data_IF_323802239387
#
_entry.id   IF_323802239387
#
_cell.length_a   1.000
_cell.length_b   1.000
_cell.length_c   1.000
_cell.angle_alpha   90.00
_cell.angle_beta   90.00
_cell.angle_gamma   90.00
#
_symmetry.space_group_name_H-M   'P 1'
#
loop_
_entity.id
_entity.type
_entity.pdbx_description
1 polymer ?
#
# COMPACT_ATOMS: atom_id res chain seq x y z
N UNK A 1 0.31 17.54 -4.34
CA UNK A 1 -0.38 17.93 -5.49
C UNK A 1 0.01 18.39 -6.65
N UNK A 2 1.53 19.18 -6.73
CA UNK A 2 1.85 19.43 -7.85
C UNK A 2 1.33 18.58 -9.19
N UNK A 3 1.89 17.18 -8.96
CA UNK A 3 1.81 16.13 -9.66
C UNK A 3 0.49 15.69 -10.51
N UNK A 4 -0.57 15.95 -9.71
CA UNK A 4 -1.71 15.68 -9.63
C UNK A 4 -2.19 16.61 -10.77
N UNK A 5 -2.37 17.76 -10.33
CA UNK A 5 -2.86 19.17 -10.62
C UNK A 5 -2.34 19.63 -12.51
N UNK A 6 -0.64 18.97 -12.51
CA UNK A 6 -0.28 19.27 -13.83
C UNK A 6 0.13 17.85 -14.88
N UNK A 7 -0.49 16.70 -14.19
CA UNK A 7 -0.39 15.34 -14.66
C UNK A 7 1.06 14.98 -15.30
N UNK A 8 1.81 15.19 -14.62
CA UNK A 8 3.34 15.15 -14.85
C UNK A 8 3.89 13.73 -14.86
N UNK A 9 3.19 12.68 -14.49
CA UNK A 9 3.44 11.36 -14.12
C UNK A 9 4.58 11.20 -13.58
N UNK A 10 4.88 11.39 -12.58
CA UNK A 10 5.91 11.48 -11.46
C UNK A 10 6.14 10.62 -10.86
N UNK A 11 7.23 9.52 -10.27
CA UNK A 11 7.08 8.50 -9.14
C UNK A 11 7.55 8.79 -7.78
N UNK A 12 6.75 8.86 -6.66
CA UNK A 12 6.28 8.94 -5.20
C UNK A 12 6.16 7.89 -4.36
N UNK A 13 6.98 8.21 -3.53
CA UNK A 13 6.93 6.74 -2.21
C UNK A 13 5.73 7.56 -1.38
N UNK A 14 4.35 6.80 -1.81
CA UNK A 14 3.46 7.46 -1.03
C UNK A 14 2.77 6.19 -0.21
N UNK A 15 2.25 6.30 0.75
CA UNK A 15 0.89 5.33 1.58
C UNK A 15 -0.27 4.87 0.72
N UNK A 16 0.12 3.91 -0.26
CA UNK A 16 -1.07 3.25 -0.87
C UNK A 16 -1.15 1.71 -0.72
N UNK A 17 -2.68 1.47 -0.78
CA UNK A 17 -3.54 0.17 -0.68
C UNK A 17 -2.32 -0.88 -1.47
N UNK A 18 -2.26 -1.46 -0.45
CA UNK A 18 -1.12 -2.69 -0.94
C UNK A 18 -1.83 -3.81 -1.85
N UNK A 19 -1.59 -4.18 -3.17
CA UNK A 19 -2.12 -4.41 -4.75
C UNK A 19 -2.18 -6.34 -3.76
N UNK A 20 -3.09 -7.20 -4.64
CA UNK A 20 -2.98 -8.35 -4.56
C UNK A 20 -1.83 -9.24 -4.63
N UNK A 21 -1.19 -8.75 -5.17
CA UNK A 21 0.26 -9.59 -5.44
C UNK A 21 1.11 -9.49 -4.51
N UNK A 22 1.16 -9.18 -3.61
CA UNK A 22 1.58 -8.93 -2.15
C UNK A 22 0.61 -9.63 -0.67
N UNK A 23 1.11 -10.41 0.17
CA UNK A 23 0.53 -11.34 0.98
C UNK A 23 -0.62 -10.34 1.70
N UNK A 24 -0.32 -9.33 2.38
CA UNK A 24 -0.66 -8.74 2.91
C UNK A 24 -2.12 -7.81 2.38
N UNK A 25 -2.26 -8.11 0.75
CA UNK A 25 -2.98 -7.35 0.33
C UNK A 25 -4.22 -6.11 1.18
N UNK A 26 -4.89 -5.14 0.89
CA UNK A 26 -5.65 -4.49 1.16
C UNK A 26 -5.25 -3.13 2.12
N UNK A 27 -4.30 -3.09 2.65
CA UNK A 27 -4.17 -2.28 4.05
C UNK A 27 -3.43 -0.98 2.95
N UNK A 28 -2.95 0.08 3.98
CA UNK A 28 -2.30 0.96 3.06
C UNK A 28 -0.70 0.36 3.72
N UNK A 29 0.31 1.04 2.92
CA UNK A 29 1.40 0.41 2.45
C UNK A 29 2.32 1.31 1.96
N UNK A 30 3.87 1.87 2.63
CA UNK A 30 4.56 3.03 1.78
C UNK A 30 4.93 2.35 0.31
N UNK A 31 4.60 2.27 -0.60
CA UNK A 31 5.25 1.96 -2.09
C UNK A 31 4.89 2.94 -2.85
N UNK A 32 6.44 2.92 -4.21
CA UNK A 32 6.76 3.82 -5.40
C UNK A 32 5.09 3.72 -6.25
N UNK A 33 5.10 4.60 -6.64
CA UNK A 33 3.87 4.82 -7.63
C UNK A 33 3.81 5.98 -8.69
N UNK A 34 3.50 5.72 -9.31
CA UNK A 34 3.45 7.06 -10.43
C UNK A 34 2.20 7.67 -10.23
N UNK A 35 2.62 8.83 -10.17
CA UNK A 35 1.48 10.07 -9.59
C UNK A 35 0.89 10.73 -10.83
N UNK A 36 -0.21 10.74 -11.05
CA UNK A 36 -0.72 12.07 -11.97
C UNK A 36 -2.12 11.93 -12.10
N UNK A 37 -3.11 13.48 -13.06
CA UNK A 37 -4.55 13.65 -12.82
C UNK A 37 -5.49 13.14 -12.11
N UNK A 38 -5.16 11.20 -12.19
CA UNK A 38 -6.26 10.24 -11.79
C UNK A 38 -5.87 9.82 -10.79
N UNK A 39 -5.13 10.44 -9.86
CA UNK A 39 -4.12 9.86 -8.74
C UNK A 39 -3.29 8.73 -9.16
N UNK A 40 -2.52 7.71 -8.50
CA UNK A 40 -1.63 6.98 -8.69
C UNK A 40 -2.06 5.58 -9.21
N UNK A 41 -0.89 5.32 -10.19
CA UNK A 41 -0.79 3.65 -10.73
C UNK A 41 0.48 3.15 -9.92
N UNK A 42 -0.15 1.77 -9.35
CA UNK A 42 0.72 1.39 -9.31
C UNK A 42 2.20 0.90 -10.66
N UNK A 43 3.40 0.47 -9.77
CA UNK A 43 4.62 -0.17 -10.28
C UNK A 43 4.53 -1.40 -10.46
N UNK A 44 5.36 -2.68 -11.43
CA UNK A 44 5.04 -3.67 -11.32
C UNK A 44 5.67 -3.91 -9.72
N UNK A 45 5.59 -5.33 -9.52
CA UNK A 45 5.23 -5.98 -8.11
C UNK A 45 7.02 -5.40 -7.98
N UNK A 46 7.87 -5.11 -7.06
CA UNK A 46 9.28 -4.99 -6.82
C UNK A 46 9.78 -6.34 -6.06
N UNK A 47 10.77 -6.54 -6.73
CA UNK A 47 11.79 -8.31 -6.39
C UNK A 47 12.63 -7.32 -5.52
N UNK A 48 12.15 -8.33 -4.09
CA UNK A 48 13.22 -8.42 -3.41
C UNK A 48 13.74 -9.29 -3.05
N UNK A 49 14.99 -9.41 -2.37
CA UNK A 49 15.91 -10.63 -1.20
C UNK A 49 14.62 -11.57 -1.24
N UNK A 50 15.06 -12.87 -0.78
CA UNK A 50 14.38 -13.24 0.31
C UNK A 50 14.28 -12.86 1.86
N UNK A 51 15.17 -11.96 2.49
CA UNK A 51 15.45 -11.86 3.65
C UNK A 51 14.57 -10.34 3.37
N UNK A 52 14.59 -9.51 2.70
CA UNK A 52 14.26 -8.34 2.12
C UNK A 52 12.93 -8.85 2.22
N UNK A 53 12.09 -9.73 2.19
CA UNK A 53 10.82 -10.10 1.60
C UNK A 53 10.09 -10.71 3.03
N UNK A 54 11.03 -11.46 3.67
CA UNK A 54 10.22 -11.80 4.91
C UNK A 54 10.25 -10.55 5.61
N UNK A 55 10.89 -9.68 5.84
CA UNK A 55 10.87 -8.12 6.81
C UNK A 55 9.65 -7.67 6.09
N UNK A 56 9.09 -7.38 4.82
CA UNK A 56 8.37 -7.10 3.93
C UNK A 56 7.37 -7.67 4.38
N UNK A 57 6.67 -8.59 4.33
CA UNK A 57 5.63 -9.56 4.72
C UNK A 57 5.29 -9.61 6.52
N UNK A 58 6.52 -9.55 7.31
CA UNK A 58 6.00 -9.28 8.71
C UNK A 58 5.47 -7.85 9.39
N UNK A 59 6.32 -7.07 7.96
CA UNK A 59 5.78 -5.40 8.62
C UNK A 59 4.29 -5.35 8.20
N UNK A 60 4.73 -5.90 6.53
CA UNK A 60 2.70 -5.41 6.54
C UNK A 60 1.31 -6.46 6.71
N UNK A 61 2.54 -7.36 7.64
CA UNK A 61 1.31 -8.43 8.79
C UNK A 61 0.65 -7.35 9.58
N UNK A 62 1.90 -7.00 10.40
CA UNK A 62 1.52 -6.11 11.72
C UNK A 62 0.67 -5.20 11.52
N UNK A 63 0.79 -4.09 10.41
CA UNK A 63 -0.13 -3.40 9.92
C UNK A 63 -1.40 -3.39 9.71
N UNK A 64 -1.57 -5.01 9.01
CA UNK A 64 -2.90 -5.47 8.79
C UNK A 64 -3.61 -5.85 10.33
N UNK A 65 -3.10 -6.76 10.79
CA UNK A 65 -3.87 -7.10 12.53
C UNK A 65 -3.84 -5.84 13.10
N UNK A 66 -2.90 -4.57 13.22
CA UNK A 66 -3.09 -3.57 14.30
C UNK A 66 -4.50 -2.92 13.49
N UNK A 67 -5.11 -2.59 11.75
CA UNK A 67 -5.90 -2.06 11.47
C UNK A 67 -7.21 -2.64 11.56
N UNK A 68 -7.20 -4.10 11.14
CA UNK A 68 -8.35 -5.11 11.99
C UNK A 68 -8.76 -5.10 13.54
N UNK A 69 -7.59 -5.02 14.51
CA UNK A 69 -8.01 -5.03 16.03
C UNK A 69 -8.34 -3.00 16.77
N UNK A 70 -7.94 -2.15 15.92
CA UNK A 70 -8.66 -0.70 15.70
C UNK A 70 -10.04 -1.02 15.05
N UNK A 71 -10.51 -1.60 13.98
CA UNK A 71 -11.34 -1.57 13.31
C UNK A 71 -12.83 -2.71 14.28
N UNK A 72 -12.13 -3.22 15.06
CA UNK A 72 -13.07 -4.02 15.90
C UNK A 72 -13.08 -3.56 16.79
N UNK A 73 -12.44 -2.85 17.58
CA UNK A 73 -12.92 -2.08 18.66
C UNK A 73 -13.44 -0.82 18.76
N UNK A 74 -13.90 -0.28 17.17
CA UNK A 74 -14.86 0.22 16.83
C UNK A 74 -16.25 0.14 16.46
N UNK A 75 -16.24 -1.67 16.61
CA UNK A 75 -17.50 -1.73 15.68
C UNK A 75 -17.38 -1.57 13.97
N UNK A 76 -16.69 -1.58 13.70
CA UNK A 76 -16.73 -1.27 12.15
C UNK A 76 -16.25 -2.36 11.44
N UNK A 77 -16.69 -3.10 10.26
CA UNK A 77 -16.51 -4.18 9.55
C UNK A 77 -15.43 -3.79 8.33
N UNK A 78 -14.36 -4.41 8.76
CA UNK A 78 -13.13 -4.26 7.90
C UNK A 78 -13.31 -4.71 6.25
N UNK A 79 -13.19 -3.61 5.69
CA UNK A 79 -13.16 -3.82 3.88
C UNK A 79 -12.06 -3.50 3.49
N UNK A 80 -11.22 -4.96 2.76
CA UNK A 80 -10.30 -5.33 2.01
C UNK A 80 -9.98 -5.35 0.90
N UNK A 81 -11.17 -5.45 0.17
CA UNK A 81 -11.49 -5.82 -1.18
C UNK A 81 -11.89 -4.38 -2.04
#
# INVERSE_FOLDING_TARGET
>A
MQAILTDRKVIYSLGVRLPKEYKHSGVYFGLPVILGKNGYIHLPKIRLEDDEQIIFDNYSKEMKDTTIQILQNLNIKPDFE
#
